data_IF_501039066427
#
_entry.id   IF_501039066427
#
_cell.length_a   1.000
_cell.length_b   1.000
_cell.length_c   1.000
_cell.angle_alpha   90.00
_cell.angle_beta   90.00
_cell.angle_gamma   90.00
#
_symmetry.space_group_name_H-M   'P 1'
#
loop_
_entity.id
_entity.type
_entity.pdbx_description
1 polymer ?
#
# COMPACT_ATOMS: atom_id res chain seq x y z
N UNK A 1 29.02 31.09 -2.79
CA UNK A 1 28.36 29.85 -1.85
C UNK A 1 27.82 30.82 -0.96
N UNK A 2 26.74 30.79 -0.26
CA UNK A 2 26.09 31.48 0.88
C UNK A 2 24.69 30.66 0.83
N UNK A 3 24.59 29.80 1.98
CA UNK A 3 23.50 29.11 3.33
C UNK A 3 22.40 29.26 2.53
N UNK A 4 22.81 27.32 2.78
CA UNK A 4 21.67 26.35 3.31
C UNK A 4 21.58 26.72 4.72
N UNK A 5 20.67 27.10 4.81
CA UNK A 5 20.23 27.01 6.49
C UNK A 5 18.71 26.72 6.23
N UNK A 6 18.23 25.42 6.39
CA UNK A 6 17.94 24.11 7.76
C UNK A 6 16.48 25.32 8.26
N UNK A 7 15.74 24.51 7.86
CA UNK A 7 14.68 24.63 8.61
C UNK A 7 13.49 23.15 8.11
N UNK A 8 15.00 22.27 7.99
CA UNK A 8 13.95 20.57 7.43
C UNK A 8 13.44 20.51 9.16
N UNK A 9 12.29 20.23 9.15
CA UNK A 9 11.74 19.46 10.60
C UNK A 9 12.55 18.30 10.11
N UNK A 10 12.52 18.21 11.35
CA UNK A 10 14.05 16.58 11.45
C UNK A 10 13.04 15.38 11.55
N UNK A 11 13.18 15.00 9.70
CA UNK A 11 12.67 13.61 9.25
C UNK A 11 13.36 12.61 9.64
N UNK A 12 12.61 12.10 10.81
CA UNK A 12 13.10 10.77 11.37
C UNK A 12 12.86 9.64 10.87
N UNK A 13 14.24 9.45 10.57
CA UNK A 13 13.91 7.88 9.05
C UNK A 13 14.32 7.10 10.01
N UNK A 14 15.07 7.00 11.44
CA UNK A 14 15.45 6.02 12.15
C UNK A 14 13.68 5.38 12.57
N UNK A 15 13.00 6.25 12.74
CA UNK A 15 11.60 5.68 12.93
C UNK A 15 10.62 4.36 12.37
N UNK A 16 11.51 4.76 11.10
CA UNK A 16 11.10 3.57 9.60
C UNK A 16 11.82 2.52 9.87
N UNK A 17 13.34 2.78 10.60
CA UNK A 17 14.07 1.41 10.88
C UNK A 17 13.93 0.38 12.13
N UNK A 18 13.16 1.41 12.75
CA UNK A 18 12.65 0.15 14.12
C UNK A 18 12.10 -1.26 13.89
N UNK A 19 11.42 -1.18 12.79
CA UNK A 19 10.72 -2.75 12.83
C UNK A 19 11.95 -3.80 12.52
N UNK A 20 13.28 -3.16 12.52
CA UNK A 20 14.76 -4.17 11.88
C UNK A 20 14.97 -4.58 13.36
N UNK A 21 14.42 -4.04 14.46
CA UNK A 21 14.72 -4.44 16.11
C UNK A 21 13.51 -4.69 16.67
N UNK A 22 12.28 -4.12 16.62
CA UNK A 22 11.10 -4.39 17.32
C UNK A 22 10.06 -5.35 16.67
N UNK A 23 10.46 -5.48 15.36
CA UNK A 23 10.06 -6.31 14.43
C UNK A 23 8.42 -6.35 14.13
N UNK A 24 7.77 -7.04 14.95
CA UNK A 24 6.08 -7.09 15.20
C UNK A 24 5.38 -5.73 15.54
N UNK A 25 6.16 -5.41 17.14
CA UNK A 25 5.65 -4.10 17.67
C UNK A 25 5.74 -3.06 17.44
N UNK A 26 6.84 -2.37 16.15
CA UNK A 26 7.09 -1.31 15.94
C UNK A 26 5.72 -0.80 14.35
N UNK A 27 5.58 0.27 14.58
CA UNK A 27 4.91 1.33 14.48
C UNK A 27 5.11 0.96 12.52
N UNK A 28 5.77 1.11 11.84
CA UNK A 28 5.93 0.66 10.97
C UNK A 28 6.79 -0.46 10.12
N UNK A 29 6.23 -1.33 9.18
CA UNK A 29 7.23 -2.04 8.72
C UNK A 29 7.55 -2.80 7.04
N UNK A 30 8.50 -3.13 6.77
CA UNK A 30 7.83 -3.72 5.36
C UNK A 30 8.32 -5.06 5.38
N UNK A 31 7.08 -5.93 4.76
CA UNK A 31 7.26 -7.02 3.99
C UNK A 31 7.46 -7.52 2.92
N UNK A 32 7.97 -8.83 2.62
CA UNK A 32 8.16 -9.80 1.60
C UNK A 32 7.54 -9.99 0.52
N UNK A 33 6.54 -10.40 1.28
CA UNK A 33 5.26 -11.04 0.77
C UNK A 33 3.75 -10.52 0.55
N UNK A 34 2.46 -10.91 0.20
CA UNK A 34 1.29 -10.40 0.12
C UNK A 34 1.02 -11.34 1.53
N UNK A 35 1.46 -12.60 1.36
CA UNK A 35 1.21 -13.47 2.24
C UNK A 35 1.27 -12.75 3.57
N UNK A 36 3.02 -12.42 4.33
CA UNK A 36 3.83 -11.41 5.23
C UNK A 36 2.62 -10.48 5.74
N UNK A 37 1.58 -10.05 4.67
CA UNK A 37 0.65 -8.88 5.29
C UNK A 37 -0.38 -9.32 6.18
N UNK A 38 -0.89 -10.44 5.57
CA UNK A 38 -2.29 -10.87 5.95
C UNK A 38 -1.62 -11.89 7.34
N UNK A 39 -0.72 -12.23 7.47
CA UNK A 39 0.45 -12.87 8.90
C UNK A 39 0.23 -11.84 9.83
N UNK A 40 0.86 -10.87 9.56
CA UNK A 40 0.74 -9.56 10.24
C UNK A 40 -0.51 -9.42 10.73
N UNK A 41 -1.40 -9.07 10.50
CA UNK A 41 -2.94 -8.73 10.54
C UNK A 41 -3.54 -9.45 11.37
N UNK A 42 -3.52 -11.09 10.78
CA UNK A 42 -3.59 -12.03 11.41
C UNK A 42 -3.24 -12.06 13.21
N UNK A 43 -1.97 -11.74 13.32
CA UNK A 43 -1.35 -11.72 14.68
C UNK A 43 -1.48 -10.63 15.63
N UNK A 44 -1.81 -9.91 15.17
CA UNK A 44 -2.45 -8.57 15.39
C UNK A 44 -4.18 -8.73 15.86
N UNK A 45 -4.87 -9.40 15.23
CA UNK A 45 -5.97 -9.49 15.31
C UNK A 45 -6.10 -10.45 16.92
N UNK A 46 -5.42 -11.68 16.47
CA UNK A 46 -5.41 -12.67 18.15
C UNK A 46 -4.98 -11.55 19.01
N UNK A 47 -4.13 -10.63 18.78
CA UNK A 47 -3.59 -9.99 20.25
C UNK A 47 -4.84 -8.74 20.37
N UNK A 48 -5.58 -8.44 19.48
CA UNK A 48 -6.60 -7.16 19.92
C UNK A 48 -7.73 -7.79 19.54
N UNK A 49 -8.71 -9.17 19.44
CA UNK A 49 -9.89 -9.32 18.68
C UNK A 49 -10.77 -8.38 18.35
N UNK A 50 -10.81 -6.84 19.25
CA UNK A 50 -11.78 -6.29 19.04
C UNK A 50 -10.95 -5.15 17.33
N UNK A 51 -9.95 -5.65 17.15
CA UNK A 51 -9.15 -4.64 16.28
C UNK A 51 -9.54 -4.54 14.55
N UNK A 52 -9.93 -3.43 14.41
CA UNK A 52 -10.04 -3.42 12.88
C UNK A 52 -9.00 -3.39 11.84
N UNK A 53 -8.57 -4.63 11.17
CA UNK A 53 -7.55 -4.76 10.45
C UNK A 53 -7.81 -5.26 8.62
N UNK A 54 -7.38 -4.56 8.07
CA UNK A 54 -7.28 -5.05 6.40
C UNK A 54 -5.95 -4.91 5.64
N UNK A 55 -6.41 -5.72 4.53
CA UNK A 55 -5.11 -5.30 3.32
C UNK A 55 -5.94 -4.37 2.38
N UNK A 56 -4.88 -3.56 2.16
CA UNK A 56 -5.48 -2.54 0.91
C UNK A 56 -4.54 -2.29 -0.11
N UNK A 57 -4.77 -1.73 -1.38
CA UNK A 57 -4.15 -1.34 -2.06
C UNK A 57 -4.36 -0.26 -2.90
N UNK A 58 -3.77 0.59 -4.04
CA UNK A 58 -4.02 1.55 -5.11
C UNK A 58 -4.88 0.39 -5.99
N UNK A 59 -5.00 0.92 -7.36
CA UNK A 59 -5.95 0.06 -8.50
C UNK A 59 -4.91 -0.27 -9.41
N UNK A 60 -3.43 -1.17 -8.80
CA UNK A 60 -2.37 -1.49 -9.10
C UNK A 60 -2.69 -2.91 -10.20
N UNK A 61 -4.00 -3.24 -9.71
CA UNK A 61 -4.30 -4.54 -10.47
C UNK A 61 -5.55 -4.99 -11.50
N UNK A 62 -5.55 -5.80 -12.12
CA UNK A 62 -7.05 -5.69 -12.99
C UNK A 62 -8.11 -6.73 -11.98
N UNK A 63 -9.31 -6.33 -12.14
CA UNK A 63 -10.02 -7.04 -11.40
C UNK A 63 -10.78 -8.19 -12.05
N UNK A 64 -10.07 -8.94 -11.67
CA UNK A 64 -10.23 -10.86 -12.81
C UNK A 64 -12.03 -11.33 -12.43
N UNK A 65 -11.32 -11.64 -11.10
CA UNK A 65 -12.46 -12.25 -9.98
C UNK A 65 -13.76 -11.33 -10.07
N UNK A 66 -13.85 -10.17 -10.73
CA UNK A 66 -15.43 -9.36 -11.17
C UNK A 66 -16.22 -10.85 -12.19
N UNK A 67 -15.52 -10.65 -13.13
CA UNK A 67 -16.21 -11.56 -14.11
C UNK A 67 -15.89 -13.05 -14.70
N UNK A 68 -14.66 -14.11 -13.47
CA UNK A 68 -14.65 -14.99 -13.82
C UNK A 68 -14.24 -15.99 -12.38
N UNK A 69 -14.20 -17.01 -12.49
CA UNK A 69 -13.62 -17.96 -10.75
C UNK A 69 -11.98 -17.33 -10.57
N UNK A 70 -11.04 -16.96 -11.70
CA UNK A 70 -9.49 -16.36 -11.50
C UNK A 70 -9.72 -15.16 -10.22
N UNK A 71 -8.60 -15.95 -9.30
CA UNK A 71 -8.40 -14.44 -8.64
C UNK A 71 -7.40 -13.33 -9.11
N UNK A 72 -7.43 -12.29 -8.32
CA UNK A 72 -6.33 -11.01 -8.58
C UNK A 72 -5.19 -11.21 -8.45
N UNK A 73 -5.04 -11.81 -7.35
CA UNK A 73 -3.65 -12.01 -6.81
C UNK A 73 -3.24 -13.56 -6.44
N UNK A 74 -2.34 -14.46 -6.69
CA UNK A 74 -2.20 -15.46 -6.63
C UNK A 74 -0.78 -15.69 -6.08
N UNK A 75 -0.05 -16.04 -4.74
CA UNK A 75 1.00 -16.11 -4.65
C UNK A 75 1.17 -17.51 -3.98
N UNK A 76 2.44 -18.44 -4.09
CA UNK A 76 2.56 -19.88 -3.79
C UNK A 76 0.31 -20.59 -3.64
N UNK A 77 0.20 -20.86 -2.57
CA UNK A 77 -1.36 -21.31 -2.61
C UNK A 77 -2.45 -20.16 -2.27
N UNK A 78 -1.69 -19.20 -1.83
CA UNK A 78 -2.73 -18.35 -1.69
C UNK A 78 -3.25 -17.25 -2.38
N UNK A 79 -4.71 -16.83 -2.44
CA UNK A 79 -5.08 -16.50 -3.73
C UNK A 79 -5.92 -15.21 -2.44
N UNK A 80 -5.95 -14.41 -3.52
CA UNK A 80 -6.51 -12.86 -3.03
C UNK A 80 -7.13 -12.21 -4.14
N UNK A 81 -8.65 -11.91 -3.64
CA UNK A 81 -9.54 -10.84 -4.99
C UNK A 81 -9.95 -9.44 -4.20
N UNK A 82 -9.94 -8.94 -4.88
CA UNK A 82 -10.45 -7.57 -4.43
C UNK A 82 -11.51 -7.45 -3.96
N UNK A 83 -12.39 -6.42 -2.87
CA UNK A 83 -12.97 -6.16 -1.88
C UNK A 83 -14.24 -6.33 -2.96
N UNK A 84 -15.15 -7.52 -2.46
CA UNK A 84 -16.47 -7.56 -2.85
C UNK A 84 -17.82 -6.70 -3.20
N UNK A 85 -17.61 -5.82 -2.16
CA UNK A 85 -18.29 -4.95 -2.35
C UNK A 85 -17.59 -3.29 -2.16
N UNK A 86 -18.29 -2.33 -2.23
CA UNK A 86 -17.65 -1.03 -2.32
C UNK A 86 -18.05 -0.58 -1.06
N UNK A 87 -19.64 -0.35 -0.88
CA UNK A 87 -20.38 0.40 0.10
C UNK A 87 -20.10 -0.78 1.73
N UNK A 88 -20.01 -0.08 2.46
CA UNK A 88 -19.69 -0.96 3.83
C UNK A 88 -18.90 -2.49 3.98
N UNK A 89 -17.74 -2.08 2.66
CA UNK A 89 -16.85 -3.44 2.61
C UNK A 89 -16.08 -3.55 3.93
N UNK A 90 -15.90 -3.05 4.80
CA UNK A 90 -15.49 -3.70 6.24
C UNK A 90 -16.19 -4.60 7.13
N UNK A 91 -17.71 -4.57 7.06
CA UNK A 91 -18.72 -5.23 7.67
C UNK A 91 -19.12 -6.27 7.27
N UNK A 92 -18.37 -6.40 5.78
CA UNK A 92 -18.12 -8.04 4.95
C UNK A 92 -18.03 -9.09 5.56
N UNK A 93 -18.56 -10.54 5.87
CA UNK A 93 -18.14 -11.70 6.24
C UNK A 93 -16.57 -11.64 5.81
N UNK A 94 -16.33 -11.57 4.76
CA UNK A 94 -14.59 -12.30 3.98
C UNK A 94 -14.07 -11.18 3.83
N UNK A 95 -14.49 -10.09 4.05
CA UNK A 95 -13.55 -8.82 3.80
C UNK A 95 -12.15 -8.90 4.86
N UNK A 96 -11.71 -9.65 5.52
CA UNK A 96 -10.79 -9.72 6.21
C UNK A 96 -10.02 -10.47 5.35
N UNK A 97 -10.64 -11.62 4.00
CA UNK A 97 -9.68 -12.37 3.31
C UNK A 97 -9.20 -11.73 1.58
N UNK A 98 -10.15 -10.26 1.96
CA UNK A 98 -9.55 -9.84 0.79
C UNK A 98 -9.21 -8.46 0.20
N UNK A 99 -8.49 -7.82 -0.64
CA UNK A 99 -7.89 -7.24 -0.58
C UNK A 99 -8.99 -5.54 -0.81
N UNK A 100 -8.92 -4.46 0.02
CA UNK A 100 -9.60 -3.33 -0.10
C UNK A 100 -8.86 -2.38 -1.73
N UNK A 101 -9.73 -1.62 -2.15
CA UNK A 101 -9.49 -0.99 -2.66
C UNK A 101 -9.66 0.75 -2.16
N UNK A 102 -8.59 1.46 -2.77
CA UNK A 102 -9.05 3.46 -2.06
C UNK A 102 -10.49 3.61 -1.83
N UNK A 103 -11.27 2.99 -2.80
CA UNK A 103 -12.59 3.68 -2.79
C UNK A 103 -13.90 2.90 -1.66
N UNK A 104 -12.92 1.27 -1.38
CA UNK A 104 -13.73 1.09 -0.48
C UNK A 104 -13.25 1.40 1.07
N UNK A 105 -12.36 1.40 1.55
CA UNK A 105 -11.84 2.27 2.45
C UNK A 105 -11.61 3.72 3.28
N UNK A 106 -12.30 4.66 1.67
CA UNK A 106 -12.64 6.02 1.68
C UNK A 106 -12.95 6.70 3.45
N UNK A 107 -12.67 7.18 4.16
CA UNK A 107 -12.95 7.52 5.92
C UNK A 107 -13.34 6.70 6.39
N UNK A 108 -12.54 5.39 6.29
CA UNK A 108 -12.22 4.41 7.92
C UNK A 108 -10.96 4.39 7.76
N UNK A 109 -10.88 4.67 9.47
CA UNK A 109 -9.48 4.22 9.91
C UNK A 109 -9.48 2.83 10.44
N UNK A 110 -8.16 2.29 10.45
CA UNK A 110 -7.78 0.73 10.72
C UNK A 110 -6.96 0.66 11.84
N UNK A 111 -7.22 -0.25 12.51
CA UNK A 111 -5.79 0.01 14.07
C UNK A 111 -4.96 -0.57 13.40
N UNK A 112 -4.73 -1.79 12.01
CA UNK A 112 -3.32 -1.93 11.61
C UNK A 112 -4.07 -2.39 10.58
N UNK A 113 -3.09 -1.82 9.56
CA UNK A 113 -3.23 -1.65 7.57
C UNK A 113 -2.04 -2.48 7.36
N UNK A 114 -2.50 -3.30 5.94
CA UNK A 114 -1.16 -4.15 5.36
C UNK A 114 -1.57 -3.44 3.89
N UNK A 115 -0.31 -1.98 3.25
CA UNK A 115 -0.68 -1.67 2.29
C UNK A 115 0.57 -2.32 1.09
N UNK A 116 -0.09 -2.77 0.34
CA UNK A 116 0.47 -3.09 -1.10
C UNK A 116 0.77 -1.85 -2.46
N UNK A 117 2.11 -1.39 -1.96
CA UNK A 117 2.53 -0.45 -3.07
C UNK A 117 3.03 -1.39 -4.38
N UNK A 118 1.50 -1.01 -5.19
CA UNK A 118 1.28 -1.80 -6.99
C UNK A 118 2.29 -1.01 -7.71
N UNK A 119 2.33 -1.80 -8.70
CA UNK A 119 3.65 -1.56 -10.35
C UNK A 119 2.34 -0.39 -10.86
N UNK A 120 1.38 0.30 -10.15
CA UNK A 120 1.03 1.55 -10.82
C UNK A 120 2.15 2.73 -10.01
N UNK A 121 3.07 2.24 -9.09
CA UNK A 121 4.06 3.16 -8.90
C UNK A 121 5.70 2.70 -9.35
N UNK A 122 6.06 3.60 -9.97
CA UNK A 122 7.82 2.85 -10.22
C UNK A 122 8.90 3.90 -10.09
N UNK A 123 10.20 3.43 -10.50
CA UNK A 123 11.16 4.34 -10.04
C UNK A 123 11.85 4.37 -12.00
N UNK A 124 11.66 5.50 -12.39
CA UNK A 124 12.28 6.01 -13.85
C UNK A 124 13.32 5.94 -13.92
N UNK A 125 13.79 5.80 -15.44
CA UNK A 125 15.49 5.81 -15.72
C UNK A 125 15.66 7.20 -15.10
N UNK A 126 15.45 7.85 -14.47
CA UNK A 126 16.33 9.24 -13.57
C UNK A 126 16.39 9.52 -12.18
N UNK A 127 16.21 8.01 -12.08
CA UNK A 127 15.63 7.70 -10.44
C UNK A 127 14.79 8.37 -9.76
N UNK A 128 13.43 8.96 -10.45
CA UNK A 128 12.65 9.35 -9.62
C UNK A 128 10.91 8.57 -9.26
N UNK A 129 10.42 8.43 -8.64
CA UNK A 129 8.64 7.78 -8.28
C UNK A 129 8.27 8.61 -8.99
N UNK A 130 7.38 7.43 -10.01
CA UNK A 130 6.79 8.06 -11.05
C UNK A 130 5.17 7.23 -11.26
N UNK A 131 3.96 7.43 -11.06
CA UNK A 131 2.86 6.67 -11.76
C UNK A 131 3.47 6.10 -12.98
N UNK A 132 3.07 4.86 -13.49
CA UNK A 132 2.79 4.11 -14.36
C UNK A 132 1.55 3.11 -14.78
N UNK A 133 0.57 4.24 -15.97
CA UNK A 133 -0.63 4.54 -16.64
C UNK A 133 -0.75 3.25 -16.69
N UNK A 134 0.37 2.03 -17.37
CA UNK A 134 0.33 1.02 -17.45
C UNK A 134 -0.45 -0.16 -16.22
N UNK A 135 0.19 -0.18 -15.61
CA UNK A 135 -0.44 -0.94 -14.04
C UNK A 135 -1.29 -0.20 -13.67
N UNK A 136 -2.08 1.09 -13.81
CA UNK A 136 -3.23 1.44 -13.70
C UNK A 136 -4.76 1.06 -13.62
N UNK A 137 -5.43 0.54 -13.16
CA UNK A 137 -6.73 -0.19 -13.23
C UNK A 137 -7.91 0.33 -13.01
N UNK A 138 -8.09 1.47 -12.75
CA UNK A 138 -8.99 2.09 -12.44
C UNK A 138 -10.14 2.72 -13.42
N UNK A 139 -10.91 1.91 -14.24
CA UNK A 139 -11.57 2.30 -15.62
C UNK A 139 -12.40 3.35 -15.39
N UNK A 140 -13.33 3.10 -14.06
CA UNK A 140 -14.11 4.48 -13.56
C UNK A 140 -13.49 5.97 -13.23
N UNK A 141 -12.24 5.82 -13.45
CA UNK A 141 -11.62 6.49 -12.10
C UNK A 141 -11.73 7.58 -13.73
N UNK A 142 -10.66 9.06 -12.45
CA UNK A 142 -10.92 10.47 -13.37
C UNK A 142 -9.98 10.60 -14.34
N UNK A 143 -8.52 9.40 -14.27
CA UNK A 143 -7.76 9.45 -15.11
C UNK A 143 -7.67 8.23 -16.02
N UNK A 144 -7.32 8.05 -17.03
CA UNK A 144 -7.16 6.95 -18.29
C UNK A 144 -5.73 6.82 -18.56
N UNK A 145 -5.02 5.59 -18.65
CA UNK A 145 -4.04 5.43 -20.29
C UNK A 145 -3.82 6.54 -20.81
N UNK A 146 -3.02 7.11 -21.34
CA UNK A 146 -2.66 8.25 -22.11
C UNK A 146 -2.82 9.38 -21.75
N UNK A 147 -4.32 9.86 -20.71
CA UNK A 147 -4.22 11.16 -19.72
C UNK A 147 -3.75 12.21 -20.63
N UNK A 148 -3.89 13.57 -20.91
CA UNK A 148 -3.10 14.74 -21.50
C UNK A 148 -2.61 15.29 -20.03
N UNK A 149 -2.58 15.18 -18.77
CA UNK A 149 -2.65 15.53 -17.87
C UNK A 149 -1.66 14.86 -16.88
N UNK A 150 -0.36 14.01 -17.40
CA UNK A 150 0.41 13.37 -16.83
C UNK A 150 1.29 13.80 -15.70
N UNK A 151 1.49 14.33 -15.69
CA UNK A 151 2.05 15.77 -13.69
C UNK A 151 0.66 15.17 -12.79
N UNK A 152 -0.51 15.50 -13.47
CA UNK A 152 -1.68 15.72 -12.67
C UNK A 152 -1.92 13.90 -11.87
N UNK A 153 -1.74 13.24 -13.10
CA UNK A 153 -1.71 11.65 -13.08
C UNK A 153 -1.06 11.12 -11.58
N UNK A 154 0.16 11.70 -11.91
CA UNK A 154 1.02 11.40 -11.31
C UNK A 154 0.96 11.41 -9.59
N UNK A 155 0.65 12.81 -9.32
CA UNK A 155 0.08 13.32 -8.09
C UNK A 155 -1.02 12.58 -7.61
N UNK A 156 -1.75 12.04 -8.29
CA UNK A 156 -3.30 11.74 -8.04
C UNK A 156 -2.68 10.52 -7.68
N UNK A 157 -2.13 9.21 -8.38
CA UNK A 157 -1.81 7.93 -8.02
C UNK A 157 -0.57 8.16 -7.15
N UNK A 158 -0.37 9.22 -6.78
CA UNK A 158 1.10 9.12 -5.29
C UNK A 158 -0.23 9.77 -4.04
N UNK A 159 -1.08 10.50 -4.08
CA UNK A 159 -2.02 10.55 -3.70
C UNK A 159 -3.22 9.53 -2.67
N UNK A 160 -3.55 8.66 -3.81
CA UNK A 160 -3.81 7.49 -3.73
C UNK A 160 -2.73 6.87 -1.57
N UNK A 161 -1.63 6.47 -2.60
CA UNK A 161 -0.70 6.13 -1.53
C UNK A 161 -0.87 6.63 -0.18
N UNK A 162 -1.04 7.99 -0.44
CA UNK A 162 -0.91 9.05 1.00
C UNK A 162 -2.14 8.23 2.00
N UNK A 163 -3.17 8.38 1.19
CA UNK A 163 -4.28 8.32 1.83
C UNK A 163 -4.16 7.06 2.15
N UNK A 164 -4.16 5.57 1.66
CA UNK A 164 -3.80 4.51 2.16
C UNK A 164 -2.65 4.04 3.52
N UNK A 165 -1.56 4.91 3.07
CA UNK A 165 -0.51 4.64 4.38
C UNK A 165 -0.80 5.33 5.68
N UNK A 166 -2.19 6.87 5.36
CA UNK A 166 -2.45 7.53 6.92
C UNK A 166 -3.46 6.44 7.65
N UNK A 167 -4.33 5.34 6.94
CA UNK A 167 -5.35 4.70 7.39
C UNK A 167 -4.75 3.76 9.03
N UNK A 168 -3.63 3.36 9.06
CA UNK A 168 -3.20 2.75 9.95
C UNK A 168 -3.11 3.62 11.49
N UNK A 169 -3.74 3.47 12.07
CA UNK A 169 -3.67 4.20 13.54
C UNK A 169 -2.14 3.32 14.54
N UNK A 170 -2.31 2.39 14.56
CA UNK A 170 -1.57 1.64 15.81
C UNK A 170 -0.20 0.67 14.95
N UNK A 171 -0.47 0.47 13.46
CA UNK A 171 0.53 -0.20 12.73
C UNK A 171 0.36 -0.21 11.24
N UNK A 172 1.58 -0.45 10.50
CA UNK A 172 1.17 -0.40 8.73
C UNK A 172 2.35 -1.07 8.63
N UNK A 173 2.30 -2.11 7.83
CA UNK A 173 2.67 -2.88 7.16
C UNK A 173 3.17 -2.75 5.58
N UNK A 174 3.76 -2.12 4.83
CA UNK A 174 3.75 -2.28 3.60
C UNK A 174 4.51 -3.49 2.82
N UNK A 175 3.70 -3.85 1.43
CA UNK A 175 4.70 -4.66 0.48
C UNK A 175 4.40 -3.81 -0.93
N UNK A 176 6.09 -4.22 -1.46
CA UNK A 176 6.30 -3.22 -2.41
C UNK A 176 6.49 -4.53 -3.75
N UNK A 177 5.11 -4.74 -4.95
CA UNK A 177 5.05 -4.86 -5.99
C UNK A 177 6.16 -5.23 -6.67
N UNK A 178 6.65 -3.49 -7.06
CA UNK A 178 7.68 -3.50 -7.98
C UNK A 178 8.87 -3.50 -7.01
N UNK A 179 10.24 -3.66 -7.02
CA UNK A 179 11.60 -4.08 -6.21
C UNK A 179 12.73 -2.98 -6.39
N UNK A 180 12.23 -1.90 -7.35
CA UNK A 180 12.64 -0.65 -7.58
C UNK A 180 12.74 -0.10 -6.78
N UNK A 181 10.71 0.46 -6.18
CA UNK A 181 10.52 1.43 -5.34
C UNK A 181 10.97 1.02 -4.11
N UNK A 182 10.62 -0.61 -3.80
CA UNK A 182 11.18 -1.35 -2.62
C UNK A 182 13.03 -0.63 -2.76
N UNK A 183 13.97 -0.97 -2.82
CA UNK A 183 15.38 -0.60 -2.65
C UNK A 183 15.12 1.15 -3.27
N UNK A 184 14.40 1.88 -3.66
CA UNK A 184 14.41 3.41 -3.72
C UNK A 184 14.08 3.45 -2.47
N UNK A 185 12.82 3.26 -1.41
CA UNK A 185 12.57 3.44 -0.66
C UNK A 185 12.98 3.12 0.62
N UNK A 186 13.60 1.82 0.41
CA UNK A 186 14.94 1.23 1.55
C UNK A 186 16.39 2.50 1.44
N UNK A 187 16.74 2.28 0.20
CA UNK A 187 17.77 3.51 0.19
C UNK A 187 17.52 5.02 1.12
N UNK A 188 16.40 5.85 0.41
CA UNK A 188 15.99 7.06 0.62
C UNK A 188 15.78 6.48 2.51
N UNK A 189 15.49 5.69 3.23
CA UNK A 189 15.11 5.70 4.72
C UNK A 189 16.33 4.96 5.40
N UNK A 190 17.43 4.74 4.41
CA UNK A 190 18.45 4.39 5.47
C UNK A 190 18.54 2.67 5.80
N UNK A 191 17.55 1.97 4.87
CA UNK A 191 17.63 0.58 5.65
C UNK A 191 18.44 -0.30 5.19
N UNK A 192 19.76 -0.70 5.66
CA UNK A 192 20.34 -1.18 4.96
C UNK A 192 19.86 -2.64 5.74
N UNK A 193 19.77 -4.08 4.27
CA UNK A 193 19.32 -5.29 4.96
C UNK A 193 21.10 -5.77 4.64
#
# INVERSE_FOLDING_TARGET
GINDNKNDSKFYKELFQDYLVSGKDAYFGICNSIEELFDYLNDMKNYDPASQNRVVAGYCRKWVSKKSEQSDWVENSNHWNWNSRLEDWINAPDSENEIGSIHAVQGIDLNYVGVIIGKDLTINEKGELVADSENYYDNYGKFKKNDPHPLQFDRFVKNIYYVLLTRGIDGIRVYFEDKKVEKAFKKFMGING
#
